data_IF_111113969092
#
_entry.id   IF_111113969092
#
_cell.length_a   1.000
_cell.length_b   1.000
_cell.length_c   1.000
_cell.angle_alpha   90.00
_cell.angle_beta   90.00
_cell.angle_gamma   90.00
#
_symmetry.space_group_name_H-M   'P 1'
#
loop_
_entity.id
_entity.type
_entity.pdbx_description
1 polymer ?
#
# COMPACT_ATOMS: atom_id res chain seq x y z
N UNK A 1 -10.74 1.93 5.27
CA UNK A 1 -9.35 2.48 4.69
C UNK A 1 -8.38 1.89 4.41
N UNK A 2 -8.52 1.86 2.70
CA UNK A 2 -7.14 1.05 2.51
C UNK A 2 -5.80 1.55 2.61
N UNK A 3 -5.32 0.62 3.72
CA UNK A 3 -3.38 1.51 4.09
C UNK A 3 -2.81 0.78 2.87
N UNK A 4 -1.85 1.50 3.16
CA UNK A 4 -0.86 0.92 2.12
C UNK A 4 -0.06 0.02 2.77
N UNK A 5 0.28 -1.01 2.18
CA UNK A 5 1.21 -2.07 2.78
C UNK A 5 2.86 -1.87 2.86
N UNK A 6 3.67 -1.54 1.51
CA UNK A 6 4.33 -1.42 0.78
C UNK A 6 4.56 -0.02 0.70
N UNK A 7 6.13 0.38 1.15
CA UNK A 7 6.41 2.06 0.04
C UNK A 7 7.60 1.75 -0.55
N UNK A 8 8.08 2.47 -1.55
CA UNK A 8 8.89 2.43 -2.60
C UNK A 8 9.36 3.95 -2.50
N UNK A 9 10.38 4.31 -1.31
CA UNK A 9 11.00 5.85 -1.26
C UNK A 9 9.78 6.03 -0.11
N UNK A 10 9.25 7.08 -1.16
CA UNK A 10 8.17 7.69 -0.88
C UNK A 10 6.96 7.52 -1.49
N UNK A 11 6.41 6.55 -2.11
CA UNK A 11 5.80 6.27 -2.95
C UNK A 11 4.76 5.16 -1.90
N UNK A 12 3.67 5.35 -1.90
CA UNK A 12 3.07 4.05 -1.46
C UNK A 12 2.19 3.24 -2.26
N UNK A 13 2.18 1.76 -2.01
CA UNK A 13 1.81 0.92 -2.87
C UNK A 13 0.68 0.15 -1.31
N UNK A 14 -0.31 0.32 -2.60
CA UNK A 14 -1.27 -0.60 -1.66
C UNK A 14 -1.28 -2.26 -1.30
N UNK A 15 -2.02 -3.02 -0.33
CA UNK A 15 -2.28 -4.60 -0.04
C UNK A 15 -2.00 -5.39 -0.89
N UNK A 16 -3.25 -5.10 -2.23
CA UNK A 16 -3.26 -5.86 -3.55
C UNK A 16 -1.83 -5.40 -4.50
N UNK A 17 -1.83 -4.69 -5.08
CA UNK A 17 -0.75 -4.87 -5.68
C UNK A 17 0.54 -4.88 -5.32
N UNK A 18 1.20 -4.48 -4.21
CA UNK A 18 2.17 -5.36 -3.16
C UNK A 18 2.17 -6.93 -2.96
N UNK A 19 1.10 -7.54 -2.86
CA UNK A 19 1.00 -8.83 -2.66
C UNK A 19 1.28 -9.85 -4.46
N UNK A 20 0.49 -8.67 -5.31
CA UNK A 20 0.49 -9.63 -6.46
C UNK A 20 2.00 -9.26 -7.36
N UNK A 21 2.91 -8.16 -6.55
CA UNK A 21 4.27 -7.94 -6.94
C UNK A 21 5.36 -8.50 -6.04
N UNK A 22 4.81 -9.21 -4.96
CA UNK A 22 5.78 -9.80 -4.51
C UNK A 22 6.94 -8.56 -3.37
N UNK A 23 6.25 -8.02 -3.50
CA UNK A 23 6.71 -6.73 -2.63
C UNK A 23 7.07 -6.85 -1.06
N UNK A 24 5.36 -7.51 -0.88
CA UNK A 24 5.75 -7.57 0.78
C UNK A 24 6.92 -8.26 1.45
N UNK A 25 7.42 -9.51 0.81
CA UNK A 25 8.46 -10.30 1.06
C UNK A 25 9.95 -9.83 0.69
N UNK A 26 9.87 -8.56 -0.15
CA UNK A 26 10.95 -7.87 -0.68
C UNK A 26 11.78 -7.02 0.61
N UNK A 27 10.17 -6.12 1.26
CA UNK A 27 10.14 -5.17 2.12
C UNK A 27 10.15 -5.95 3.45
N UNK A 28 10.02 -6.87 3.78
CA UNK A 28 10.19 -7.82 4.83
C UNK A 28 11.99 -7.94 5.02
N UNK A 29 12.71 -8.30 3.62
CA UNK A 29 13.82 -8.58 3.78
C UNK A 29 14.71 -6.80 3.60
N UNK A 30 13.93 -5.64 4.05
CA UNK A 30 14.96 -4.61 3.13
C UNK A 30 15.53 -4.27 2.37
N UNK A 31 14.98 -4.85 1.18
CA UNK A 31 15.83 -4.88 -0.16
C UNK A 31 15.84 -3.89 -0.75
N UNK A 32 16.67 -3.05 -1.24
CA UNK A 32 16.89 -2.11 -1.47
C UNK A 32 16.01 -0.74 -0.93
N UNK A 33 15.69 -0.19 -1.89
CA UNK A 33 14.09 1.48 -1.23
C UNK A 33 13.12 0.68 -0.42
N UNK A 34 12.59 -0.04 -0.57
CA UNK A 34 11.30 -1.39 -0.13
C UNK A 34 11.08 -0.97 1.36
N UNK A 35 10.20 -0.72 1.81
CA UNK A 35 9.59 -0.91 3.25
C UNK A 35 8.28 -0.97 3.66
N UNK A 36 8.27 -1.83 4.46
CA UNK A 36 6.80 -1.95 5.03
C UNK A 36 6.13 -0.36 5.28
N UNK A 37 4.93 -0.17 5.14
CA UNK A 37 4.26 0.86 5.41
C UNK A 37 4.25 0.84 7.20
N UNK A 38 4.49 1.70 7.70
CA UNK A 38 4.38 1.92 8.98
C UNK A 38 3.06 2.26 9.37
N UNK A 39 2.15 1.98 10.00
CA UNK A 39 0.85 2.42 10.15
C UNK A 39 0.95 4.01 11.15
N UNK A 40 0.58 4.42 10.58
CA UNK A 40 0.77 6.22 10.96
C UNK A 40 -0.37 6.08 11.90
N UNK A 41 -0.74 6.58 13.27
CA UNK A 41 -1.59 6.66 14.09
C UNK A 41 -2.13 7.83 14.33
N UNK A 42 -1.94 9.08 13.53
CA UNK A 42 -2.43 10.03 12.88
C UNK A 42 -3.61 10.02 11.95
N UNK A 43 -4.35 10.52 12.29
CA UNK A 43 -6.12 11.01 11.43
C UNK A 43 -5.59 11.32 10.16
N UNK A 44 -4.96 10.66 8.96
CA UNK A 44 -4.90 10.82 7.51
C UNK A 44 -6.10 11.96 7.07
N UNK A 45 -5.94 13.13 7.07
CA UNK A 45 -7.04 14.06 6.17
C UNK A 45 -7.15 12.94 4.88
N UNK A 46 -8.07 12.88 4.44
CA UNK A 46 -8.87 11.87 3.25
C UNK A 46 -8.21 12.45 2.21
N UNK A 47 -7.28 12.04 1.62
CA UNK A 47 -6.84 13.00 0.17
C UNK A 47 -8.10 12.88 -1.08
N UNK A 48 -8.45 13.92 -1.56
CA UNK A 48 -9.32 13.50 -2.22
C UNK A 48 -9.08 13.25 -3.78
N UNK A 49 -7.67 12.64 -3.64
CA UNK A 49 -7.11 12.06 -4.84
C UNK A 49 -6.68 10.82 -4.81
N UNK A 50 -6.88 10.20 -3.58
CA UNK A 50 -6.39 8.60 -3.16
C UNK A 50 -7.93 8.11 -2.57
N UNK A 51 -8.88 8.56 -4.06
CA UNK A 51 -10.11 7.24 -4.00
C UNK A 51 -9.57 6.30 -4.48
N UNK A 52 -9.79 4.97 -3.63
CA UNK A 52 -9.34 3.57 -3.88
C UNK A 52 -9.90 3.24 -5.16
N UNK A 53 -9.22 3.27 -6.32
CA UNK A 53 -9.66 2.84 -7.74
C UNK A 53 -9.81 1.54 -7.49
N UNK A 54 -9.47 0.42 -7.27
CA UNK A 54 -10.05 -1.09 -7.37
C UNK A 54 -10.72 -1.31 -6.56
N UNK A 55 -11.83 -0.90 -6.03
CA UNK A 55 -12.58 -2.06 -5.35
C UNK A 55 -13.37 -2.83 -6.25
N UNK A 56 -12.75 -4.15 -5.43
CA UNK A 56 -13.25 -5.63 -6.15
C UNK A 56 -14.89 -5.12 -6.39
N UNK A 57 -15.08 -5.35 -7.57
CA UNK A 57 -16.70 -5.59 -7.83
C UNK A 57 -16.89 -7.33 -8.69
N UNK A 58 -17.90 -7.26 -7.08
CA UNK A 58 -18.07 -8.95 -7.08
C UNK A 58 -18.90 -9.01 -8.52
N UNK A 59 -18.21 -9.95 -9.33
CA UNK A 59 -19.60 -10.40 -10.66
C UNK A 59 -20.58 -11.41 -10.35
N UNK A 60 -21.40 -11.23 -9.82
CA UNK A 60 -22.60 -12.44 -9.51
C UNK A 60 -22.96 -12.74 -10.65
#
# INVERSE_FOLDING_TARGET
MAQAAVMIGALPIGPTCARKAGLLELARKKSGVLRLAKPSAGPRRPDPQTLDLFAEVEHA
#
